data_IF_322999753261
#
_entry.id   IF_322999753261
#
_cell.length_a   1.000
_cell.length_b   1.000
_cell.length_c   1.000
_cell.angle_alpha   90.00
_cell.angle_beta   90.00
_cell.angle_gamma   90.00
#
_symmetry.space_group_name_H-M   'P 1'
#
loop_
_entity.id
_entity.type
_entity.pdbx_description
1 polymer ?
#
# COMPACT_ATOMS: atom_id res chain seq x y z
N UNK A 1 -63.34 5.50 45.66
CA UNK A 1 -63.32 5.23 44.71
C UNK A 1 -62.05 6.07 44.21
N UNK A 2 -61.06 6.16 44.26
CA UNK A 2 -60.00 6.46 43.68
C UNK A 2 -59.11 5.90 42.54
N UNK A 3 -58.94 6.73 41.33
CA UNK A 3 -58.27 6.29 40.02
C UNK A 3 -57.33 6.43 40.29
N UNK A 4 -56.20 5.80 39.88
CA UNK A 4 -55.05 5.55 40.39
C UNK A 4 -54.28 5.66 38.75
N UNK A 5 -54.37 7.38 38.64
CA UNK A 5 -53.75 7.07 36.72
C UNK A 5 -52.10 6.94 37.27
N UNK A 6 -51.58 6.00 36.67
CA UNK A 6 -50.60 5.89 36.36
C UNK A 6 -49.91 6.05 34.96
N UNK A 7 -49.31 7.12 35.35
CA UNK A 7 -48.30 7.98 34.22
C UNK A 7 -46.94 7.53 33.86
N UNK A 8 -46.97 6.53 33.40
CA UNK A 8 -45.98 6.03 32.38
C UNK A 8 -44.92 7.02 31.67
N UNK A 9 -43.67 7.18 32.12
CA UNK A 9 -42.83 7.88 31.89
C UNK A 9 -42.13 7.36 30.31
N UNK A 10 -42.50 8.31 29.58
CA UNK A 10 -41.56 8.15 27.84
C UNK A 10 -40.05 7.60 28.62
N UNK A 11 -39.77 6.62 27.94
CA UNK A 11 -38.53 6.56 27.91
C UNK A 11 -38.07 6.86 26.45
N UNK A 12 -37.40 7.94 26.78
CA UNK A 12 -36.60 8.37 25.67
C UNK A 12 -35.25 7.29 24.77
N UNK A 13 -36.02 6.82 23.35
CA UNK A 13 -35.07 5.47 22.92
C UNK A 13 -33.54 6.22 22.31
N UNK A 14 -32.73 6.26 23.35
CA UNK A 14 -31.58 6.79 22.64
C UNK A 14 -31.41 5.77 22.01
N UNK A 15 -31.30 6.82 20.53
CA UNK A 15 -31.31 6.05 19.17
C UNK A 15 -29.58 6.26 19.12
N UNK A 16 -28.50 4.81 18.98
CA UNK A 16 -26.96 5.24 19.59
C UNK A 16 -27.07 4.89 17.70
N UNK A 17 -26.57 5.63 16.89
CA UNK A 17 -26.35 5.97 15.66
C UNK A 17 -24.65 5.35 15.75
N UNK A 18 -24.98 4.34 15.57
CA UNK A 18 -23.74 3.37 15.67
C UNK A 18 -22.91 3.80 13.79
N UNK A 19 -22.34 5.07 14.10
CA UNK A 19 -21.77 5.46 12.75
C UNK A 19 -20.49 4.45 12.44
N UNK A 20 -21.01 3.31 11.62
CA UNK A 20 -19.74 2.75 11.16
C UNK A 20 -19.43 3.42 9.91
N UNK A 21 -18.01 3.28 10.17
CA UNK A 21 -17.45 3.72 9.10
C UNK A 21 -17.75 3.02 7.71
N UNK A 22 -18.48 3.60 7.18
CA UNK A 22 -19.02 2.89 5.39
C UNK A 22 -16.92 3.45 4.75
N UNK A 23 -16.56 2.09 4.97
CA UNK A 23 -14.84 2.22 3.89
C UNK A 23 -15.75 2.01 2.94
N UNK A 24 -15.73 2.83 1.81
CA UNK A 24 -16.12 3.13 0.57
C UNK A 24 -14.93 1.57 -0.14
N UNK A 25 -15.06 0.54 -0.06
CA UNK A 25 -14.76 -0.70 -0.67
C UNK A 25 -14.59 -0.04 -2.55
N UNK A 26 -13.63 0.74 -2.64
CA UNK A 26 -13.88 1.38 -4.26
C UNK A 26 -13.88 0.02 -5.41
N UNK A 27 -13.85 -1.09 -4.98
CA UNK A 27 -13.54 -2.31 -5.52
C UNK A 27 -12.35 -2.62 -5.92
N UNK A 28 -11.59 -1.79 -5.59
CA UNK A 28 -9.83 -1.95 -6.61
C UNK A 28 -9.37 -2.09 -5.45
N UNK A 29 -9.04 -3.74 -5.41
CA UNK A 29 -8.04 -4.89 -4.86
C UNK A 29 -6.48 -4.31 -4.94
N UNK A 30 -6.15 -4.28 -3.90
CA UNK A 30 -4.96 -3.08 -4.10
C UNK A 30 -4.07 -4.42 -4.55
N UNK A 31 -3.13 -4.36 -5.83
CA UNK A 31 -2.26 -5.21 -6.50
C UNK A 31 -1.29 -5.53 -5.70
N UNK A 32 -0.65 -6.78 -5.17
CA UNK A 32 -0.08 -6.94 -4.53
C UNK A 32 0.97 -8.02 -5.08
N UNK A 33 2.26 -8.06 -5.18
CA UNK A 33 3.46 -9.29 -6.02
C UNK A 33 3.89 -9.32 -4.85
N UNK A 34 4.88 -10.39 -5.04
CA UNK A 34 5.44 -11.12 -3.69
C UNK A 34 6.51 -11.44 -4.62
N UNK A 35 8.10 -10.77 -3.98
CA UNK A 35 9.57 -10.38 -4.58
C UNK A 35 9.55 -11.98 -3.32
N UNK A 36 10.09 -12.68 -3.88
CA UNK A 36 11.29 -14.17 -3.65
C UNK A 36 12.93 -13.61 -3.80
N UNK A 37 13.23 -13.78 -2.61
CA UNK A 37 15.01 -13.47 -2.34
C UNK A 37 15.70 -14.28 -1.95
N UNK A 38 14.99 -15.91 -1.26
CA UNK A 38 15.53 -16.91 -0.57
C UNK A 38 16.87 -16.95 -1.53
N UNK A 39 17.27 -16.98 -2.80
CA UNK A 39 18.24 -17.58 -3.64
C UNK A 39 19.06 -16.89 -3.64
N UNK A 40 19.42 -15.31 -3.02
CA UNK A 40 20.03 -14.41 -2.88
C UNK A 40 20.83 -14.21 -1.62
N UNK A 41 22.12 -13.54 -1.88
CA UNK A 41 22.86 -13.40 -0.60
C UNK A 41 22.46 -12.19 -0.57
N UNK A 42 22.13 -11.69 0.08
CA UNK A 42 21.75 -10.25 0.25
C UNK A 42 22.75 -9.43 0.92
N UNK A 43 23.16 -10.08 2.03
CA UNK A 43 24.77 -9.58 2.62
C UNK A 43 25.56 -8.83 1.75
N UNK A 44 25.74 -9.60 0.19
CA UNK A 44 26.64 -9.06 -0.64
C UNK A 44 26.22 -8.12 -1.46
N UNK A 45 27.19 -6.94 -1.98
CA UNK A 45 26.61 -6.03 -2.80
C UNK A 45 25.83 -6.42 -3.97
N UNK A 46 26.03 -7.56 -5.32
CA UNK A 46 25.38 -8.24 -5.97
C UNK A 46 24.04 -8.77 -5.43
N UNK A 47 24.18 -9.37 -4.79
CA UNK A 47 22.20 -9.85 -4.14
C UNK A 47 21.85 -8.79 -3.70
N UNK A 48 22.46 -7.81 -2.89
CA UNK A 48 21.22 -6.94 -2.82
C UNK A 48 21.11 -5.82 -3.90
N UNK A 49 21.87 -5.50 -4.90
CA UNK A 49 21.44 -5.09 -5.98
C UNK A 49 20.42 -6.05 -7.06
N UNK A 50 20.51 -7.16 -7.23
CA UNK A 50 19.56 -8.33 -7.61
C UNK A 50 18.23 -8.14 -6.84
N UNK A 51 18.07 -8.25 -6.02
CA UNK A 51 17.08 -7.99 -5.31
C UNK A 51 16.42 -6.26 -5.38
N UNK A 52 17.18 -5.54 -5.24
CA UNK A 52 16.34 -4.20 -5.71
C UNK A 52 16.27 -3.97 -6.79
N UNK A 53 16.58 -4.94 -8.14
CA UNK A 53 15.97 -4.84 -9.54
C UNK A 53 14.43 -5.51 -9.37
N UNK A 54 14.79 -6.77 -8.51
CA UNK A 54 13.48 -7.41 -8.25
C UNK A 54 12.34 -6.61 -7.54
N UNK A 55 12.64 -5.72 -6.32
CA UNK A 55 11.70 -4.80 -6.05
C UNK A 55 11.02 -3.92 -7.03
N UNK A 56 11.89 -3.31 -8.10
CA UNK A 56 11.86 -2.40 -9.28
C UNK A 56 10.89 -3.06 -10.11
N UNK A 57 11.27 -4.05 -10.62
CA UNK A 57 10.07 -4.73 -11.62
C UNK A 57 8.53 -5.25 -10.81
N UNK A 58 8.77 -5.28 -9.63
CA UNK A 58 6.91 -5.49 -8.83
C UNK A 58 6.21 -4.30 -8.89
N UNK A 59 7.24 -3.20 -8.50
CA UNK A 59 6.67 -2.05 -7.88
C UNK A 59 6.67 -1.25 -9.50
N UNK A 60 6.74 -2.10 -10.89
CA UNK A 60 5.70 -1.13 -12.02
C UNK A 60 4.98 -2.05 -12.16
N UNK A 61 4.84 -3.29 -11.77
CA UNK A 61 3.80 -4.33 -11.65
C UNK A 61 2.56 -4.04 -11.45
N UNK A 62 2.85 -3.77 -10.07
CA UNK A 62 2.18 -2.95 -9.38
C UNK A 62 1.35 -1.78 -9.37
N UNK A 63 2.21 -0.72 -10.13
CA UNK A 63 1.41 0.32 -10.41
C UNK A 63 0.78 0.71 -11.46
N UNK A 64 0.33 -0.77 -12.51
CA UNK A 64 0.21 -0.83 -13.82
C UNK A 64 1.16 -0.55 -15.16
N UNK A 65 2.14 -1.78 -15.08
CA UNK A 65 3.04 -1.79 -15.77
C UNK A 65 2.49 -3.14 -17.13
N UNK A 66 1.46 -3.70 -17.19
CA UNK A 66 0.77 -4.58 -17.66
C UNK A 66 0.07 -3.74 -18.49
N UNK A 67 -0.83 -2.44 -18.47
CA UNK A 67 -1.72 -1.93 -18.70
C UNK A 67 -0.98 -1.26 -20.62
N UNK A 68 -2.38 -1.74 -21.82
CA UNK A 68 -2.14 -1.31 -22.90
C UNK A 68 -1.48 -0.01 -23.15
N UNK A 69 -2.22 0.85 -22.35
CA UNK A 69 -2.03 2.23 -22.05
C UNK A 69 -0.83 2.82 -21.99
N UNK A 70 0.15 1.92 -21.13
CA UNK A 70 1.20 2.20 -20.34
C UNK A 70 2.21 3.28 -20.85
N UNK A 71 2.19 4.46 -22.21
CA UNK A 71 3.02 5.35 -22.52
C UNK A 71 2.23 6.22 -21.90
N UNK A 72 1.14 6.46 -21.77
CA UNK A 72 0.52 7.38 -21.00
C UNK A 72 0.68 7.37 -19.64
N UNK A 73 0.61 6.50 -18.91
CA UNK A 73 0.41 6.37 -17.50
C UNK A 73 2.39 6.06 -17.15
N UNK A 74 3.23 5.87 -18.04
CA UNK A 74 4.87 6.27 -17.51
C UNK A 74 5.10 7.16 -17.64
N UNK A 75 5.02 8.14 -18.04
CA UNK A 75 4.62 9.55 -18.21
C UNK A 75 3.68 10.80 -17.79
N UNK A 76 2.92 9.48 -17.06
CA UNK A 76 2.46 10.67 -15.66
C UNK A 76 3.17 10.52 -14.18
N UNK A 77 2.76 11.97 -13.96
CA UNK A 77 3.95 12.24 -12.69
C UNK A 77 3.07 10.93 -11.39
N UNK A 78 1.63 10.77 -11.66
CA UNK A 78 1.19 9.75 -10.51
C UNK A 78 1.58 8.42 -10.63
N UNK A 79 2.18 7.68 -11.98
CA UNK A 79 2.63 6.50 -11.80
C UNK A 79 4.25 6.37 -11.32
N UNK A 80 5.33 7.44 -11.91
CA UNK A 80 6.67 7.60 -11.05
C UNK A 80 6.48 7.91 -9.12
N UNK A 81 5.34 8.38 -8.93
CA UNK A 81 5.39 8.34 -6.98
C UNK A 81 4.57 7.06 -6.81
N UNK A 82 3.89 6.67 -7.55
CA UNK A 82 3.47 4.99 -7.19
C UNK A 82 4.64 4.09 -7.15
N UNK A 83 4.85 4.10 -8.40
CA UNK A 83 6.36 3.33 -8.24
C UNK A 83 7.58 3.63 -7.66
N UNK A 84 8.08 4.74 -6.58
CA UNK A 84 8.79 5.57 -6.00
C UNK A 84 8.42 4.68 -4.26
N UNK A 85 6.95 4.93 -4.48
CA UNK A 85 6.28 4.77 -2.94
C UNK A 85 6.33 3.16 -2.56
N UNK A 86 5.89 2.50 -3.71
CA UNK A 86 6.26 1.01 -3.64
C UNK A 86 7.74 0.78 -3.52
N UNK A 87 8.69 0.78 -3.78
CA UNK A 87 10.41 0.40 -3.78
C UNK A 87 10.83 1.10 -2.36
N UNK A 88 10.27 2.49 -2.06
CA UNK A 88 10.42 2.49 -0.89
C UNK A 88 9.69 1.88 0.19
N UNK A 89 8.90 1.12 0.06
CA UNK A 89 7.73 0.50 1.06
C UNK A 89 8.75 -0.81 1.03
N UNK A 90 8.54 -1.46 -0.02
CA UNK A 90 9.13 -2.99 -0.06
C UNK A 90 11.27 -2.72 0.68
N UNK A 91 11.76 -2.08 0.16
CA UNK A 91 13.08 -1.79 0.82
C UNK A 91 12.80 -1.48 2.34
N UNK A 92 12.10 -1.16 2.72
CA UNK A 92 11.55 -0.90 4.00
C UNK A 92 11.29 -2.36 4.79
N UNK A 93 10.75 -3.08 4.31
CA UNK A 93 9.68 -4.40 4.79
C UNK A 93 10.71 -5.37 4.65
N UNK A 94 12.11 -5.14 3.85
CA UNK A 94 13.18 -6.27 3.57
C UNK A 94 13.88 -5.83 4.91
N UNK A 95 14.25 -5.04 5.18
CA UNK A 95 14.78 -4.42 6.62
C UNK A 95 16.04 -4.32 6.54
N UNK A 96 17.23 -4.83 5.42
CA UNK A 96 18.42 -5.44 5.60
C UNK A 96 19.25 -4.32 4.67
N UNK A 97 20.50 -3.79 5.66
CA UNK A 97 21.09 -2.53 5.79
C UNK A 97 21.80 -2.43 4.61
N UNK A 98 22.22 -3.70 3.76
CA UNK A 98 22.74 -3.66 2.27
C UNK A 98 22.36 -3.09 1.33
N UNK A 99 20.59 -3.49 1.56
CA UNK A 99 19.94 -3.15 0.62
C UNK A 99 18.97 -1.97 0.68
N UNK A 100 19.11 -1.40 2.09
CA UNK A 100 19.14 -0.06 2.28
C UNK A 100 19.87 1.14 1.88
N UNK A 101 21.69 1.02 1.71
CA UNK A 101 22.47 1.80 1.44
C UNK A 101 22.93 1.26 -0.02
N UNK A 102 22.24 0.54 -0.87
CA UNK A 102 21.90 0.18 -2.27
C UNK A 102 21.11 1.32 -2.86
N UNK A 103 19.99 0.87 -1.82
CA UNK A 103 19.33 2.19 -2.59
C UNK A 103 19.07 3.88 -2.28
N UNK A 104 20.00 3.84 -1.08
CA UNK A 104 20.23 5.13 -0.55
C UNK A 104 21.35 5.66 -1.73
N UNK A 105 21.99 4.90 -2.43
CA UNK A 105 23.03 5.46 -3.07
C UNK A 105 22.92 5.37 -4.55
N UNK A 106 21.55 5.21 -4.58
CA UNK A 106 20.74 5.32 -6.48
C UNK A 106 20.14 6.79 -6.50
N UNK A 107 20.31 8.02 -7.76
CA UNK A 107 19.88 9.54 -7.25
C UNK A 107 18.28 8.16 -7.57
N UNK A 108 17.00 9.88 -7.51
CA UNK A 108 16.04 9.10 -7.40
C UNK A 108 15.72 9.09 -9.47
N UNK A 109 16.29 9.90 -9.88
CA UNK A 109 16.17 9.59 -11.07
C UNK A 109 15.84 7.97 -11.63
N UNK A 110 16.85 7.09 -11.26
CA UNK A 110 16.88 5.55 -11.88
C UNK A 110 15.99 5.38 -11.62
N UNK A 111 14.78 5.13 -10.77
CA UNK A 111 13.75 4.91 -10.41
C UNK A 111 12.68 4.81 -12.21
N UNK A 112 12.95 5.35 -13.07
CA UNK A 112 12.25 5.58 -14.29
C UNK A 112 11.90 4.74 -15.03
#
# INVERSE_FOLDING_TARGET
MKSLKVLIPATALAALYSCTPVWADTGETPRSVTVHFEDLNINSARGAAQLFQRIQYAAKDVCGGNLSSQRVLVLSSLYKTCVRGAITDAVARVNHPAVTQYAAARPRASYQ
#
